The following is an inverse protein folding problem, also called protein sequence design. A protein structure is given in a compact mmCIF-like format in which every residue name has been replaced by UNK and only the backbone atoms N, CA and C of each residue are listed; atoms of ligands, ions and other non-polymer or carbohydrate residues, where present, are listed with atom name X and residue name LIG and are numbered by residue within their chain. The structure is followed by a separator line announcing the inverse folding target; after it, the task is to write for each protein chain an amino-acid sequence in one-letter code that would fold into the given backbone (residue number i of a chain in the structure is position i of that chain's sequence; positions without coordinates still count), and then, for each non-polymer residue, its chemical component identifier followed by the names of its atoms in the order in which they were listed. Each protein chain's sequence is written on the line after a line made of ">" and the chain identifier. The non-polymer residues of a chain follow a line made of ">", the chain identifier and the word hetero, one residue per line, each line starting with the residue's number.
data_IF_401173312147
#
_entry.id   IF_401173312147
#
_cell.length_a   1.000
_cell.length_b   1.000
_cell.length_c   1.000
_cell.angle_alpha   90.00
_cell.angle_beta   90.00
_cell.angle_gamma   90.00
#
_symmetry.space_group_name_H-M   'P 1'
#
loop_
_entity.id
_entity.type
_entity.pdbx_description
1 polymer ?
#
# COMPACT_ATOMS: atom_id res chain seq x y z
N UNK A 1 -1.10 -1.30 4.71
CA UNK A 1 -0.33 -2.22 5.58
C UNK A 1 0.54 -3.46 4.86
N UNK A 2 -0.37 -4.32 3.40
CA UNK A 2 0.48 -5.20 2.45
C UNK A 2 1.55 -4.20 2.02
N UNK A 3 1.38 -3.06 1.41
CA UNK A 3 2.66 -2.65 0.35
C UNK A 3 3.97 -2.31 1.89
N UNK A 4 4.08 -2.43 3.08
CA UNK A 4 5.25 -1.89 3.61
C UNK A 4 5.94 -3.58 3.94
N UNK A 5 4.40 -4.39 4.32
CA UNK A 5 5.04 -5.97 4.27
C UNK A 5 5.67 -6.40 2.97
N UNK A 6 5.15 -6.01 1.82
CA UNK A 6 5.83 -6.26 0.73
C UNK A 6 7.46 -5.51 0.47
N UNK A 7 7.10 -4.51 0.85
CA UNK A 7 8.74 -4.00 1.39
C UNK A 7 9.54 -4.85 1.65
N UNK A 8 9.48 -5.32 2.83
CA UNK A 8 10.16 -6.09 4.45
C UNK A 8 10.08 -7.30 3.13
N UNK A 9 9.65 -8.06 2.60
CA UNK A 9 9.63 -9.14 1.90
C UNK A 9 10.81 -8.91 1.05
N UNK A 10 10.90 -7.90 -0.32
CA UNK A 10 11.38 -7.86 -1.38
C UNK A 10 12.97 -7.49 -0.74
N UNK A 11 12.80 -6.63 0.59
CA UNK A 11 14.59 -5.92 1.43
C UNK A 11 15.05 -7.43 2.04
N UNK A 12 14.20 -8.76 2.49
CA UNK A 12 14.82 -9.72 3.12
C UNK A 12 14.74 -10.67 2.50
N UNK A 13 14.29 -11.19 1.34
CA UNK A 13 14.23 -12.37 0.67
C UNK A 13 14.79 -12.49 -1.22
N UNK A 14 14.92 -13.42 -1.47
CA UNK A 14 15.61 -13.78 -2.70
C UNK A 14 13.95 -13.65 -3.92
N UNK A 15 13.81 -12.78 -4.14
CA UNK A 15 12.64 -12.75 -5.08
C UNK A 15 11.44 -13.16 -4.79
N UNK A 16 10.95 -12.78 -3.58
CA UNK A 16 10.50 -13.52 -2.82
C UNK A 16 8.37 -13.78 -3.94
N UNK A 17 7.67 -14.40 -3.95
CA UNK A 17 6.36 -14.71 -4.31
C UNK A 17 5.34 -14.33 -3.65
N UNK A 18 4.73 -12.49 -3.42
CA UNK A 18 4.21 -11.90 -2.73
C UNK A 18 2.28 -12.72 -2.64
N UNK A 19 2.02 -12.54 -1.53
CA UNK A 19 0.57 -12.81 -1.08
C UNK A 19 -0.31 -12.02 -1.73
N UNK A 20 -1.61 -12.43 -2.67
CA UNK A 20 -3.10 -11.55 -3.48
C UNK A 20 -3.71 -11.57 -1.92
N UNK A 21 -4.65 -10.74 -2.13
CA UNK A 21 -5.76 -10.85 -1.33
C UNK A 21 -7.11 -10.55 -2.20
N UNK A 22 -8.29 -10.91 -1.59
CA UNK A 22 -9.36 -10.35 -2.08
C UNK A 22 -10.12 -8.97 -1.74
N UNK A 23 -9.39 -7.97 -2.07
CA UNK A 23 -9.93 -6.62 -1.25
C UNK A 23 -11.04 -6.05 -1.18
N UNK A 24 -12.09 -6.91 -2.50
CA UNK A 24 -13.82 -6.26 -2.38
C UNK A 24 -13.90 -7.12 -1.73
N UNK A 25 -13.87 -8.43 -1.01
CA UNK A 25 -14.15 -9.11 0.14
C UNK A 25 -13.94 -8.82 1.51
N UNK A 26 -12.14 -7.99 1.88
CA UNK A 26 -11.97 -7.53 2.53
C UNK A 26 -13.18 -5.92 3.13
N UNK A 27 -13.30 -5.21 2.36
CA UNK A 27 -13.94 -4.21 2.44
C UNK A 27 -15.47 -4.15 2.99
N UNK A 28 -16.01 -5.68 2.46
CA UNK A 28 -17.23 -6.17 3.17
C UNK A 28 -17.04 -6.70 4.27
N UNK A 29 -15.81 -6.69 5.42
CA UNK A 29 -16.09 -7.48 6.65
C UNK A 29 -16.57 -6.18 7.46
N UNK A 30 -17.00 -6.92 9.14
CA UNK A 30 -17.67 -6.23 9.92
C UNK A 30 -17.09 -4.99 10.48
N UNK A 31 -15.35 -5.05 10.20
CA UNK A 31 -14.49 -4.43 10.99
C UNK A 31 -14.26 -3.30 10.16
N UNK A 32 -14.23 -2.93 8.93
CA UNK A 32 -14.97 -2.02 7.53
C UNK A 32 -15.52 -1.48 7.45
N UNK A 33 -17.20 -1.55 7.97
CA UNK A 33 -18.22 -1.44 8.06
C UNK A 33 -18.35 -0.05 8.76
N UNK A 34 -18.49 -0.85 10.66
CA UNK A 34 -18.44 -0.19 11.60
C UNK A 34 -17.66 0.34 12.27
N UNK A 35 -16.50 0.23 12.34
CA UNK A 35 -15.26 1.29 12.77
C UNK A 35 -15.06 2.63 12.04
N UNK A 36 -15.10 3.66 13.25
CA UNK A 36 -14.95 4.77 12.67
C UNK A 36 -13.48 4.73 11.69
N UNK A 37 -13.47 6.19 10.78
CA UNK A 37 -12.69 6.39 9.83
C UNK A 37 -11.07 6.61 10.39
N UNK A 38 -11.25 7.46 12.02
CA UNK A 38 -10.03 7.68 12.60
C UNK A 38 -9.50 6.32 13.10
N UNK A 39 -9.81 5.80 13.56
CA UNK A 39 -8.70 4.07 13.78
C UNK A 39 -8.22 4.21 12.53
N UNK A 40 -8.27 3.86 11.40
CA UNK A 40 -7.79 3.66 10.28
C UNK A 40 -6.59 4.78 9.65
N UNK A 41 -7.44 5.72 9.95
CA UNK A 41 -6.44 7.10 9.92
C UNK A 41 -5.35 6.71 11.14
N UNK A 42 -5.51 7.25 12.01
CA UNK A 42 -4.31 6.65 13.13
C UNK A 42 -3.28 5.88 12.85
N UNK A 43 -4.04 4.09 12.59
CA UNK A 43 -3.06 3.38 12.11
C UNK A 43 -2.25 2.99 10.62
N UNK A 44 -2.81 4.49 9.78
CA UNK A 44 -1.97 4.49 8.65
C UNK A 44 -0.87 5.29 8.90
N UNK A 45 -1.25 6.41 9.89
CA UNK A 45 -0.20 7.11 10.28
C UNK A 45 1.11 6.89 10.90
N UNK A 46 1.08 5.35 12.01
CA UNK A 46 2.07 4.97 12.18
C UNK A 46 2.85 4.06 11.22
N UNK A 47 2.12 3.29 10.62
CA UNK A 47 2.05 2.87 9.62
C UNK A 47 3.46 3.58 8.40
N UNK A 48 2.96 4.57 8.06
CA UNK A 48 3.61 5.64 7.15
C UNK A 48 5.15 5.88 7.81
N UNK A 49 5.10 6.60 8.97
CA UNK A 49 6.21 6.89 9.94
C UNK A 49 7.19 5.67 9.36
N UNK A 50 6.88 4.79 10.04
CA UNK A 50 7.47 3.13 9.63
C UNK A 50 8.12 3.27 8.56
N UNK A 51 7.37 3.03 7.77
CA UNK A 51 7.52 2.76 6.02
C UNK A 51 8.70 3.89 5.44
N UNK A 52 8.32 5.47 6.03
CA UNK A 52 8.81 6.22 5.78
C UNK A 52 10.54 6.11 6.13
N UNK A 53 10.78 6.19 7.11
CA UNK A 53 11.95 5.87 7.61
C UNK A 53 12.58 4.24 7.32
N UNK A 54 11.93 3.51 6.71
CA UNK A 54 12.37 2.12 6.29
C UNK A 54 13.25 2.74 4.53
N UNK A 55 12.25 3.85 4.06
CA UNK A 55 12.56 4.02 2.32
C UNK A 55 13.86 4.79 2.34
N UNK A 56 13.53 5.12 3.65
CA UNK A 56 14.98 6.51 3.85
C UNK A 56 15.82 5.57 4.12
N UNK A 57 16.22 4.73 4.20
CA UNK A 57 17.57 3.91 4.87
C UNK A 57 17.80 3.25 3.77
N UNK A 58 17.25 3.02 2.71
CA UNK A 58 17.60 2.04 1.42
C UNK A 58 18.89 3.05 0.72
N UNK A 59 19.59 1.95 -0.05
CA UNK A 59 20.77 2.00 -0.55
C UNK A 59 19.99 2.19 -2.43
N UNK A 60 20.88 2.38 -3.39
CA UNK A 60 20.78 2.27 -4.26
C UNK A 60 20.61 0.83 -5.10
N UNK A 61 21.11 -0.34 -4.42
CA UNK A 61 21.01 -1.63 -4.98
C UNK A 61 19.78 -2.42 -4.31
N UNK A 62 19.21 -1.38 -3.22
CA UNK A 62 18.20 -2.07 -2.29
C UNK A 62 16.74 -2.05 -3.53
N UNK A 63 17.18 -0.53 -3.80
CA UNK A 63 15.60 -0.45 -4.54
C UNK A 63 15.53 -1.55 -6.01
N UNK A 64 16.25 -1.89 -6.47
CA UNK A 64 16.60 -2.93 -7.61
C UNK A 64 16.11 -3.85 -7.60
N UNK A 65 15.82 -4.42 -5.56
CA UNK A 65 15.41 -5.75 -5.34
C UNK A 65 13.78 -5.71 -5.70
N UNK A 66 13.36 -6.98 -5.82
CA UNK A 66 12.05 -7.36 -6.72
C UNK A 66 11.03 -8.54 -5.67
N UNK A 67 10.28 -8.24 -5.67
CA UNK A 67 9.01 -9.24 -5.44
C UNK A 67 8.06 -10.11 -6.72
N UNK A 68 7.68 -10.65 -6.58
CA UNK A 68 6.97 -11.74 -7.93
C UNK A 68 5.87 -11.66 -7.55
N UNK A 69 4.94 -10.78 -8.49
CA UNK A 69 3.37 -10.83 -8.37
C UNK A 69 2.67 -12.16 -9.12
N UNK A 70 2.13 -13.18 -8.42
CA UNK A 70 1.59 -14.85 -8.48
C UNK A 70 0.93 -14.10 -10.05
N UNK A 71 -0.06 -13.98 -10.22
CA UNK A 71 -1.47 -13.65 -11.83
C UNK A 71 -0.71 -13.62 -12.91
N UNK A 72 0.52 -13.24 -12.89
CA UNK A 72 1.72 -13.07 -14.30
C UNK A 72 3.19 -13.55 -14.16
N UNK A 73 3.68 -14.22 -13.04
CA UNK A 73 5.28 -14.59 -12.21
C UNK A 73 5.68 -13.21 -12.69
N UNK A 74 5.12 -12.00 -12.76
CA UNK A 74 5.82 -10.83 -12.67
C UNK A 74 6.36 -9.95 -11.87
N UNK A 75 8.27 -10.11 -11.87
CA UNK A 75 8.90 -9.33 -11.20
C UNK A 75 8.49 -7.51 -10.97
N UNK A 76 8.56 -7.17 -9.99
CA UNK A 76 8.42 -5.67 -9.60
C UNK A 76 9.21 -5.53 -8.77
N UNK A 77 10.08 -4.63 -9.17
CA UNK A 77 11.01 -3.65 -8.44
C UNK A 77 10.91 -2.64 -6.90
N UNK A 78 11.18 -2.19 -6.15
CA UNK A 78 10.61 -1.45 -4.85
C UNK A 78 10.80 -0.41 -5.31
N UNK A 79 11.68 -0.30 -6.76
CA UNK A 79 10.90 1.35 -7.47
C UNK A 79 9.47 1.01 -7.82
N UNK A 80 9.48 -0.22 -8.84
CA UNK A 80 8.08 0.13 -8.95
C UNK A 80 6.63 0.44 -8.37
N UNK A 81 7.09 -0.72 -7.05
CA UNK A 81 6.22 -0.46 -6.16
C UNK A 81 6.13 0.59 -5.21
N UNK A 82 7.24 1.75 -5.17
CA UNK A 82 7.12 2.95 -4.10
C UNK A 82 6.03 3.66 -5.81
N UNK A 83 6.30 4.10 -6.64
CA UNK A 83 5.65 4.49 -7.67
C UNK A 83 4.08 4.22 -7.80
N UNK A 84 4.21 3.26 -7.43
CA UNK A 84 2.45 2.72 -7.49
C UNK A 84 1.94 2.84 -6.24
N UNK A 85 2.57 2.70 -5.31
CA UNK A 85 1.79 3.34 -3.60
C UNK A 85 2.04 4.60 -3.82
N UNK A 86 2.65 5.63 -4.42
CA UNK A 86 2.52 7.06 -4.38
C UNK A 86 1.38 7.51 -5.25
N UNK A 87 1.40 7.09 -5.96
CA UNK A 87 -0.12 6.80 -6.48
C UNK A 87 -1.30 6.47 -6.19
N UNK A 88 -1.36 5.32 -5.50
CA UNK A 88 -2.48 4.86 -5.09
C UNK A 88 -2.97 5.72 -3.84
N UNK A 89 -2.42 6.30 -3.46
CA UNK A 89 -2.96 7.00 -2.00
C UNK A 89 -3.83 8.60 -2.82
N UNK A 90 -2.88 9.04 -3.65
CA UNK A 90 -3.77 10.07 -4.70
C UNK A 90 -5.00 9.36 -5.15
N UNK A 91 -4.56 8.68 -5.77
CA UNK A 91 -6.21 8.02 -6.28
C UNK A 91 -7.03 7.97 -5.69
N UNK A 92 -6.91 7.20 -4.35
CA UNK A 92 -7.96 7.03 -3.40
C UNK A 92 -8.33 8.42 -3.05
N UNK A 93 -7.48 9.26 -2.41
CA UNK A 93 -8.08 10.66 -1.56
C UNK A 93 -8.94 11.24 -3.09
N UNK A 94 -8.28 11.14 -4.63
CA UNK A 94 -9.27 11.80 -5.56
C UNK A 94 -10.36 11.17 -5.95
N UNK A 95 -10.90 10.13 -5.74
CA UNK A 95 -12.24 9.44 -5.64
C UNK A 95 -12.82 9.86 -4.28
N UNK A 96 -12.16 10.52 -3.05
CA UNK A 96 -13.12 10.89 -1.95
C UNK A 96 -13.47 12.53 -2.28
N UNK A 97 -12.41 13.36 -2.89
CA UNK A 97 -12.87 14.33 -2.90
C UNK A 97 -13.52 14.39 -4.15
N UNK A 98 -13.78 14.36 -5.01
CA UNK A 98 -15.18 14.14 -6.35
C UNK A 98 -16.09 13.88 -5.68
N UNK A 99 -15.95 12.67 -4.79
CA UNK A 99 -17.14 12.45 -4.59
C UNK A 99 -17.89 13.39 -3.46
N UNK A 100 -17.22 14.11 -2.74
CA UNK A 100 -17.40 15.41 -1.57
C UNK A 100 -18.26 16.57 -2.58
N UNK A 101 -17.30 16.89 -3.52
CA UNK A 101 -17.67 17.75 -4.31
C UNK A 101 -18.52 17.84 -5.12
N UNK A 102 -19.00 16.61 -5.78
CA UNK A 102 -20.11 16.17 -6.36
C UNK A 102 -21.26 16.64 -5.83
N UNK A 103 -21.37 15.85 -4.42
CA UNK A 103 -22.42 15.98 -2.98
C UNK A 103 -22.58 17.37 -2.54
N UNK A 104 -21.72 18.53 -2.81
CA UNK A 104 -21.58 19.49 -2.14
C UNK A 104 -21.31 19.46 -0.95
N UNK A 105 -21.08 18.29 -0.37
CA UNK A 105 -20.46 18.45 0.92
C UNK A 105 -18.72 18.99 1.29
N UNK A 106 -18.95 19.78 2.90
CA UNK A 106 -18.54 20.57 3.07
C UNK A 106 -17.45 20.01 3.96
#
# INVERSE_FOLDING_TARGET
>A
LNAYMRFKLGLTEQAPVIKTYEEKEWAKLKDSEVLPANISITLLHALHTRWHELLKSLDREDWNRAVIHPDHNREITLWNLLGMYSWHGRHHIAHITTARENHGWK
#
